data_IF_642102889900
#
_entry.id   IF_642102889900
#
_cell.length_a   1.000
_cell.length_b   1.000
_cell.length_c   1.000
_cell.angle_alpha   90.00
_cell.angle_beta   90.00
_cell.angle_gamma   90.00
#
_symmetry.space_group_name_H-M   'P 1'
#
loop_
_entity.id
_entity.type
_entity.pdbx_description
1 polymer ?
#
# COMPACT_ATOMS: atom_id res chain seq x y z
N UNK A 1 9.48 -1.75 -4.75
CA UNK A 1 7.79 -1.98 -4.13
C UNK A 1 7.19 -1.34 -4.80
N UNK A 2 5.88 -2.30 -4.39
CA UNK A 2 4.85 -2.66 -5.59
C UNK A 2 4.03 -2.97 -4.49
N UNK A 3 2.39 -1.93 -4.18
CA UNK A 3 2.08 -1.79 -3.00
C UNK A 3 0.42 -1.84 -4.18
N UNK A 4 -0.66 -2.68 -3.82
CA UNK A 4 -2.16 -2.90 -3.72
C UNK A 4 -2.53 -1.61 -3.14
N UNK A 5 -3.80 -1.17 -3.59
CA UNK A 5 -4.49 -0.18 -2.24
C UNK A 5 -3.82 0.46 -1.37
N UNK A 6 -3.15 1.60 -1.44
CA UNK A 6 -2.92 2.54 -0.61
C UNK A 6 -3.93 3.54 0.27
N UNK A 7 -4.11 3.47 1.47
CA UNK A 7 -5.13 4.45 1.70
C UNK A 7 -4.74 5.92 1.88
N UNK A 8 -4.05 6.82 0.57
CA UNK A 8 -4.18 8.38 0.60
C UNK A 8 -4.85 9.11 0.02
N UNK A 9 -4.88 10.25 -0.34
CA UNK A 9 -5.64 11.40 -0.57
C UNK A 9 -5.83 11.28 -2.21
N UNK A 10 -4.73 10.23 -2.53
CA UNK A 10 -5.45 10.02 -4.33
C UNK A 10 -6.59 9.64 -4.71
N UNK A 11 -7.48 9.00 -3.58
CA UNK A 11 -8.85 8.69 -3.58
C UNK A 11 -9.37 9.77 -3.69
N UNK A 12 -9.25 10.74 -2.98
CA UNK A 12 -10.25 12.61 -2.90
C UNK A 12 -10.76 12.65 -3.55
N UNK A 13 -10.34 12.78 -4.90
CA UNK A 13 -11.04 13.48 -6.01
C UNK A 13 -11.84 12.43 -7.47
N UNK A 14 -11.66 10.95 -6.65
CA UNK A 14 -12.22 9.84 -7.26
C UNK A 14 -13.57 9.22 -6.93
N UNK A 15 -14.62 9.13 -7.43
CA UNK A 15 -15.60 8.06 -7.21
C UNK A 15 -15.95 7.18 -6.50
N UNK A 16 -14.41 6.47 -6.13
CA UNK A 16 -14.57 4.91 -5.44
C UNK A 16 -13.07 5.30 -4.51
N UNK A 17 -13.08 4.53 -4.00
CA UNK A 17 -11.98 3.70 -2.77
C UNK A 17 -11.98 2.66 -2.16
N UNK A 18 -10.84 2.00 -1.08
CA UNK A 18 -11.01 1.07 -1.00
C UNK A 18 -11.97 1.21 0.11
N UNK A 19 -12.69 -0.41 0.53
CA UNK A 19 -13.64 -0.35 1.83
C UNK A 19 -12.94 0.15 3.32
N UNK A 20 -13.83 0.79 3.90
CA UNK A 20 -12.96 1.71 5.38
C UNK A 20 -12.62 0.68 6.04
N UNK A 21 -12.94 -0.61 6.51
CA UNK A 21 -12.37 -1.67 7.32
C UNK A 21 -10.27 -1.33 7.14
N UNK A 22 -9.58 -1.35 8.04
CA UNK A 22 -8.14 -1.36 7.94
C UNK A 22 -7.94 -2.05 7.14
N UNK A 23 -8.38 -4.09 7.20
CA UNK A 23 -7.81 -4.72 6.05
C UNK A 23 -8.04 -4.49 4.61
N UNK A 24 -8.86 -3.32 4.40
CA UNK A 24 -9.26 -3.56 2.68
C UNK A 24 -7.90 -2.21 2.02
N UNK A 25 -6.95 -1.59 2.58
CA UNK A 25 -6.27 -0.88 1.93
C UNK A 25 -5.16 -1.35 2.99
N UNK A 26 -3.53 -0.43 2.19
CA UNK A 26 -2.38 -0.57 2.86
C UNK A 26 -2.32 1.20 3.84
N UNK A 27 -1.93 0.97 4.78
CA UNK A 27 -1.38 2.18 5.59
C UNK A 27 -0.33 2.92 4.70
N UNK A 28 -0.34 4.25 4.56
CA UNK A 28 0.93 4.55 3.61
C UNK A 28 2.34 4.45 4.62
N UNK A 29 1.94 4.48 5.56
CA UNK A 29 3.20 4.26 6.80
C UNK A 29 3.80 2.80 6.76
N UNK A 30 2.83 2.03 5.96
CA UNK A 30 3.46 0.40 6.33
C UNK A 30 4.15 0.73 4.53
N UNK A 31 4.14 0.78 4.10
CA UNK A 31 4.72 1.37 2.41
C UNK A 31 6.22 1.65 3.08
N UNK A 32 6.01 3.02 3.45
CA UNK A 32 7.54 3.56 3.87
C UNK A 32 8.33 2.63 4.82
N UNK A 33 7.46 2.03 5.99
CA UNK A 33 8.70 1.02 6.31
C UNK A 33 8.76 -0.17 5.63
N UNK A 34 8.36 -0.79 4.78
CA UNK A 34 8.91 -1.79 3.48
C UNK A 34 9.80 -0.78 2.68
N UNK A 35 9.70 0.41 2.50
CA UNK A 35 11.14 0.86 1.85
C UNK A 35 12.24 1.28 2.40
N UNK A 36 11.99 1.85 3.97
CA UNK A 36 13.08 1.55 4.94
C UNK A 36 13.67 0.20 5.20
N UNK A 37 13.01 -0.90 5.25
CA UNK A 37 13.53 -2.48 5.31
C UNK A 37 14.47 -2.78 4.05
N UNK A 38 14.46 -2.54 2.63
CA UNK A 38 14.44 -2.40 1.68
C UNK A 38 16.14 -1.70 1.34
N UNK A 39 16.46 -0.15 2.24
CA UNK A 39 17.07 0.63 2.38
C UNK A 39 18.04 0.49 3.55
N UNK A 40 17.69 -0.41 4.65
CA UNK A 40 18.64 -0.97 5.66
C UNK A 40 19.03 -2.33 5.53
N UNK A 41 18.65 -2.92 4.21
CA UNK A 41 19.19 -4.35 3.73
C UNK A 41 20.67 -3.93 3.45
N UNK A 42 21.75 -5.40 3.57
CA UNK A 42 22.83 -5.93 3.12
C UNK A 42 23.16 -5.02 1.75
N UNK A 43 24.14 -3.94 1.91
CA UNK A 43 24.27 -3.00 0.19
C UNK A 43 24.93 -4.18 -0.62
N UNK A 44 24.83 -5.60 -0.10
CA UNK A 44 25.22 -6.21 -1.42
C UNK A 44 24.44 -7.22 -1.50
N UNK A 45 23.07 -6.79 -1.48
CA UNK A 45 21.64 -7.36 -2.22
C UNK A 45 21.12 -6.83 -2.61
N UNK A 46 20.55 -7.26 -3.89
CA UNK A 46 19.29 -6.64 -4.63
C UNK A 46 18.50 -7.08 -4.33
N UNK A 47 17.29 -5.67 -4.40
CA UNK A 47 15.90 -6.05 -4.13
C UNK A 47 15.04 -5.99 -5.41
N UNK A 48 14.69 -7.19 -6.21
CA UNK A 48 14.09 -6.93 -7.86
C UNK A 48 12.58 -5.93 -7.63
N UNK A 49 11.75 -6.93 -6.58
CA UNK A 49 10.68 -6.32 -6.35
C UNK A 49 9.98 -7.00 -5.06
N UNK A 50 9.32 -6.16 -4.06
CA UNK A 50 8.58 -5.77 -2.55
C UNK A 50 7.18 -5.74 -3.28
N UNK A 51 6.06 -6.98 -2.82
CA UNK A 51 4.89 -6.99 -3.35
C UNK A 51 4.06 -6.71 -1.93
N UNK A 52 3.33 -5.82 -2.05
CA UNK A 52 2.44 -5.40 -0.51
C UNK A 52 0.85 -5.41 -0.92
N UNK A 53 -0.04 -6.36 -0.45
CA UNK A 53 -1.35 -6.23 -0.67
C UNK A 53 -2.06 -5.91 0.74
N UNK A 54 -3.52 -5.69 0.77
CA UNK A 54 -4.20 -5.39 1.59
C UNK A 54 -4.81 -6.87 1.79
N UNK A 55 -4.76 -7.37 2.97
CA UNK A 55 -5.26 -8.69 3.23
C UNK A 55 -6.56 -8.94 2.49
N UNK A 56 -7.81 -7.88 2.33
CA UNK A 56 -8.52 -8.36 1.76
C UNK A 56 -9.31 -7.22 0.79
N UNK A 57 -9.53 -7.57 -0.39
CA UNK A 57 -8.87 -6.63 -1.36
C UNK A 57 -10.69 -6.37 -1.83
N UNK A 58 -11.59 -4.64 -1.14
CA UNK A 58 -12.33 -4.33 -1.43
C UNK A 58 -12.80 -2.70 -1.79
N UNK A 59 -13.60 -2.78 -2.82
CA UNK A 59 -13.46 -1.22 -3.42
C UNK A 59 -15.07 -0.82 -3.09
N UNK A 60 -15.38 0.16 -2.96
CA UNK A 60 -16.28 0.57 -2.67
C UNK A 60 -16.42 2.28 -3.70
N UNK A 61 -17.87 2.41 -4.04
CA UNK A 61 -18.07 3.99 -4.19
C UNK A 61 -18.77 4.94 -3.13
N UNK A 62 -18.29 6.01 -3.66
CA UNK A 62 -18.31 6.81 -2.87
C UNK A 62 -19.41 7.73 -3.39
N UNK A 63 -20.73 7.86 -2.24
CA UNK A 63 -21.92 8.51 -2.72
C UNK A 63 -21.95 9.92 -2.25
#
# INVERSE_FOLDING_TARGET
INPGMVRTPFFDSLDFAPGEEPAHAIDADTVAEAALMVLNADPATVFDQVNLSPLQKVVRRKG
#
